data_IF_603870741610
#
_entry.id   IF_603870741610
#
_cell.length_a   1.000
_cell.length_b   1.000
_cell.length_c   1.000
_cell.angle_alpha   90.00
_cell.angle_beta   90.00
_cell.angle_gamma   90.00
#
_symmetry.space_group_name_H-M   'P 1'
#
loop_
_entity.id
_entity.type
_entity.pdbx_description
1 polymer ?
#
# COMPACT_ATOMS: atom_id res chain seq x y z
N UNK A 1 16.88 20.33 -20.85
CA UNK A 1 15.33 20.44 -19.73
C UNK A 1 15.44 19.00 -19.74
N UNK A 2 14.99 18.75 -18.66
CA UNK A 2 14.54 17.16 -18.39
C UNK A 2 13.94 16.44 -18.63
N UNK A 3 13.68 14.93 -18.94
CA UNK A 3 12.38 14.13 -18.57
C UNK A 3 12.01 14.04 -17.66
N UNK A 4 10.61 14.40 -17.73
CA UNK A 4 9.29 14.14 -16.47
C UNK A 4 9.19 12.35 -16.92
N UNK A 5 9.21 11.95 -15.04
CA UNK A 5 8.44 10.70 -15.14
C UNK A 5 7.52 10.83 -13.67
N UNK A 6 6.49 10.12 -14.40
CA UNK A 6 5.07 9.90 -13.18
C UNK A 6 4.60 8.88 -12.95
N UNK A 7 5.20 8.44 -11.92
CA UNK A 7 4.27 6.85 -11.20
C UNK A 7 3.24 6.93 -10.81
N UNK A 8 2.52 6.61 -10.71
CA UNK A 8 1.33 6.73 -9.99
C UNK A 8 1.02 5.84 -9.45
N UNK A 9 0.81 5.88 -7.72
CA UNK A 9 -0.07 4.52 -6.75
C UNK A 9 -1.21 4.75 -7.68
N UNK A 10 -2.06 3.55 -7.07
CA UNK A 10 -3.84 3.65 -7.52
C UNK A 10 -4.49 3.49 -6.18
N UNK A 11 -4.33 2.70 -4.97
CA UNK A 11 -4.95 2.08 -4.42
C UNK A 11 -5.15 2.82 -3.25
N UNK A 12 -6.18 4.32 -2.73
CA UNK A 12 -5.85 5.28 -2.28
C UNK A 12 -5.59 6.60 -2.19
N UNK A 13 -4.64 6.28 -3.64
CA UNK A 13 -4.25 8.04 -4.26
C UNK A 13 -5.07 8.28 -5.65
N UNK A 14 -5.11 7.49 -6.61
CA UNK A 14 -5.90 8.29 -7.67
C UNK A 14 -7.41 7.50 -7.09
N UNK A 15 -7.49 6.45 -7.09
CA UNK A 15 -8.67 5.57 -6.21
C UNK A 15 -8.91 5.87 -4.58
N UNK A 16 -8.80 7.15 -4.86
CA UNK A 16 -8.88 7.39 -3.21
C UNK A 16 -10.59 8.00 -3.08
N UNK A 17 -10.56 8.36 -1.06
CA UNK A 17 -12.24 8.44 -0.97
C UNK A 17 -12.95 9.09 -1.29
N UNK A 18 -12.62 10.49 -2.02
CA UNK A 18 -13.46 11.00 -2.79
C UNK A 18 -13.78 10.29 -4.40
N UNK A 19 -13.30 9.90 -4.56
CA UNK A 19 -13.41 8.85 -5.98
C UNK A 19 -14.75 7.94 -5.83
N UNK A 20 -14.06 7.01 -4.56
CA UNK A 20 -15.17 5.97 -4.24
C UNK A 20 -16.46 5.93 -3.83
N UNK A 21 -16.42 7.20 -2.54
CA UNK A 21 -17.66 7.55 -2.14
C UNK A 21 -18.71 8.64 -2.69
N UNK A 22 -18.35 9.69 -3.65
CA UNK A 22 -19.43 10.70 -4.25
C UNK A 22 -20.11 9.64 -4.77
N UNK A 23 -21.16 9.39 -4.38
CA UNK A 23 -22.60 8.09 -5.08
C UNK A 23 -23.33 9.21 -5.74
N UNK A 24 -23.34 10.36 -6.26
CA UNK A 24 -24.70 11.18 -7.06
C UNK A 24 -24.24 10.73 -8.27
N UNK A 25 -23.27 10.67 -8.88
CA UNK A 25 -23.12 10.58 -10.57
C UNK A 25 -22.94 9.14 -10.97
N UNK A 26 -23.77 8.76 -12.01
CA UNK A 26 -23.96 7.48 -12.68
C UNK A 26 -22.60 7.04 -13.39
N UNK A 27 -21.78 8.03 -13.62
CA UNK A 27 -20.45 7.52 -14.50
C UNK A 27 -19.66 8.33 -13.46
N UNK A 28 -18.97 7.23 -13.12
CA UNK A 28 -17.58 7.12 -11.67
C UNK A 28 -16.41 7.34 -12.75
N UNK A 29 -15.96 8.54 -13.15
CA UNK A 29 -15.12 8.80 -14.05
C UNK A 29 -13.82 9.45 -12.87
N UNK A 30 -12.84 8.16 -12.95
CA UNK A 30 -11.48 8.16 -12.58
C UNK A 30 -10.56 9.88 -12.94
N UNK A 31 -11.16 10.28 -14.07
CA UNK A 31 -10.16 10.88 -14.54
C UNK A 31 -11.02 12.23 -14.42
N UNK A 32 -12.44 12.91 -13.71
CA UNK A 32 -13.35 13.48 -13.00
C UNK A 32 -13.12 13.88 -12.09
N UNK A 33 -13.24 12.48 -11.01
CA UNK A 33 -12.76 12.57 -9.80
C UNK A 33 -11.07 13.52 -9.56
N UNK A 34 -10.27 13.43 -10.27
CA UNK A 34 -8.83 13.87 -10.23
C UNK A 34 -8.34 14.95 -11.13
N UNK A 35 -9.41 15.36 -11.43
CA UNK A 35 -9.60 16.19 -12.68
C UNK A 35 -8.28 17.73 -11.82
N UNK A 36 -8.56 18.21 -10.98
CA UNK A 36 -7.72 18.98 -10.69
C UNK A 36 -6.50 18.85 -10.54
N UNK A 37 -6.27 17.52 -10.21
CA UNK A 37 -4.89 17.42 -10.58
C UNK A 37 -3.97 16.73 -11.63
N UNK A 38 -4.56 16.07 -12.30
CA UNK A 38 -4.45 16.16 -13.72
C UNK A 38 -4.19 17.69 -14.51
N UNK A 39 -5.32 18.38 -14.64
CA UNK A 39 -4.60 19.37 -15.09
C UNK A 39 -3.61 20.42 -14.49
N UNK A 40 -3.30 20.52 -13.71
CA UNK A 40 -1.98 20.33 -12.94
C UNK A 40 -0.88 19.87 -13.63
N UNK A 41 -0.79 18.98 -13.54
CA UNK A 41 0.55 17.86 -13.97
C UNK A 41 0.74 18.53 -15.58
N UNK A 42 -0.54 18.53 -16.63
CA UNK A 42 -0.71 18.70 -17.86
C UNK A 42 -0.38 20.23 -18.08
N UNK A 43 -0.31 20.85 -17.30
CA UNK A 43 -0.09 22.76 -17.28
C UNK A 43 1.42 22.69 -16.97
N UNK A 44 2.06 21.70 -16.35
CA UNK A 44 3.52 21.50 -16.34
C UNK A 44 4.40 20.76 -17.26
N UNK A 45 3.96 19.67 -18.15
CA UNK A 45 4.25 19.08 -19.12
C UNK A 45 5.27 19.88 -19.65
N UNK A 46 4.98 21.07 -20.27
CA UNK A 46 5.70 22.29 -21.43
C UNK A 46 6.70 22.57 -20.70
N UNK A 47 7.09 22.08 -19.67
CA UNK A 47 8.79 22.23 -18.98
C UNK A 47 9.24 21.37 -18.90
N UNK A 48 9.11 20.41 -19.57
CA UNK A 48 10.58 18.91 -19.72
C UNK A 48 10.13 18.44 -21.20
N UNK A 49 11.26 17.94 -21.47
CA UNK A 49 11.49 17.33 -23.21
C UNK A 49 10.60 16.16 -23.54
N UNK A 50 10.28 15.67 -22.58
CA UNK A 50 9.61 14.42 -22.66
C UNK A 50 8.70 13.50 -20.96
N UNK A 51 7.77 13.76 -21.17
CA UNK A 51 6.83 13.11 -20.18
C UNK A 51 6.29 11.55 -20.63
N UNK A 52 6.55 11.03 -19.33
CA UNK A 52 6.81 9.10 -18.90
C UNK A 52 5.53 9.04 -17.78
N UNK A 53 4.69 7.96 -18.14
CA UNK A 53 3.78 7.63 -16.80
C UNK A 53 3.86 6.15 -17.09
N UNK A 54 3.79 6.41 -15.45
CA UNK A 54 4.21 4.98 -15.07
C UNK A 54 3.04 4.09 -14.33
N UNK A 55 2.66 2.68 -13.95
CA UNK A 55 2.05 1.87 -12.64
C UNK A 55 2.99 2.50 -11.43
N UNK A 56 2.82 2.93 -10.53
CA UNK A 56 3.44 3.26 -9.42
C UNK A 56 2.72 3.13 -8.19
N UNK A 57 1.65 1.82 -8.65
CA UNK A 57 1.01 0.88 -7.39
C UNK A 57 1.99 -0.49 -7.35
N UNK A 58 1.08 -1.26 -6.09
CA UNK A 58 1.75 -2.78 -6.25
C UNK A 58 1.15 -3.79 -6.66
N UNK A 59 0.09 -3.26 -7.28
CA UNK A 59 -0.88 -3.81 -8.77
C UNK A 59 0.38 -4.16 -9.70
N UNK A 60 1.59 -5.12 -9.74
CA UNK A 60 2.16 -5.16 -10.79
C UNK A 60 2.08 -6.67 -11.19
N UNK A 61 0.92 -7.36 -10.73
CA UNK A 61 0.63 -8.36 -11.98
C UNK A 61 -0.83 -8.71 -12.33
N UNK A 62 -1.31 -9.04 -13.05
CA UNK A 62 -2.87 -9.39 -13.13
C UNK A 62 -3.55 -10.30 -12.63
N UNK A 63 -3.25 -10.95 -11.44
CA UNK A 63 -3.84 -11.55 -10.40
C UNK A 63 -3.92 -10.28 -9.46
N UNK A 64 -2.60 -9.64 -8.83
CA UNK A 64 -2.79 -8.56 -7.90
C UNK A 64 -4.19 -7.44 -8.38
N UNK A 65 -4.06 -7.06 -9.35
CA UNK A 65 -4.81 -6.37 -10.48
C UNK A 65 -6.34 -6.65 -9.95
N UNK A 66 -6.98 -7.86 -10.55
CA UNK A 66 -7.62 -8.28 -10.20
C UNK A 66 -8.40 -8.13 -8.54
N UNK A 67 -7.40 -8.68 -7.74
CA UNK A 67 -7.95 -8.95 -6.22
C UNK A 67 -8.26 -7.56 -5.64
N UNK A 68 -7.34 -6.56 -6.18
CA UNK A 68 -7.94 -5.54 -5.23
C UNK A 68 -9.03 -4.60 -6.23
N UNK A 69 -9.75 -4.67 -6.75
CA UNK A 69 -11.35 -3.76 -7.12
C UNK A 69 -11.97 -4.14 -8.40
N UNK A 70 -13.27 -3.87 -8.71
CA UNK A 70 -13.88 -3.93 -9.62
C UNK A 70 -13.09 -3.37 -10.98
N UNK A 71 -12.20 -2.80 -10.74
CA UNK A 71 -11.52 -2.06 -12.01
C UNK A 71 -10.05 -2.20 -12.06
N UNK A 72 -9.60 -2.33 -13.15
CA UNK A 72 -7.99 -2.31 -13.18
C UNK A 72 -7.64 -1.22 -13.04
N UNK A 73 -6.32 -1.10 -12.75
CA UNK A 73 -5.33 0.18 -12.59
C UNK A 73 -4.67 0.32 -13.31
N UNK A 74 -4.38 -0.93 -14.65
CA UNK A 74 -3.80 -0.60 -15.91
C UNK A 74 -4.15 0.00 -17.00
N UNK A 75 -6.12 -0.44 -17.23
CA UNK A 75 -6.73 0.75 -17.80
C UNK A 75 -6.58 1.93 -17.74
N UNK A 76 -7.00 2.16 -15.94
CA UNK A 76 -7.17 3.73 -15.26
C UNK A 76 -6.25 4.22 -15.89
N UNK A 77 -4.71 3.64 -15.31
CA UNK A 77 -3.16 4.62 -15.96
C UNK A 77 -3.74 4.54 -16.77
N UNK A 78 -3.86 3.85 -18.17
CA UNK A 78 -3.43 4.10 -19.35
C UNK A 78 -4.54 5.03 -19.96
N UNK A 79 -5.47 5.25 -19.24
CA UNK A 79 -6.52 6.63 -20.08
C UNK A 79 -6.47 7.57 -19.34
N UNK A 80 -5.54 7.55 -17.78
CA UNK A 80 -4.94 9.06 -17.49
C UNK A 80 -4.00 9.56 -18.70
N UNK A 81 -2.79 8.49 -18.56
CA UNK A 81 -1.28 9.25 -19.43
C UNK A 81 -2.33 9.50 -20.57
N UNK A 82 -3.34 8.78 -21.38
CA UNK A 82 -3.73 9.64 -22.81
C UNK A 82 -4.76 10.85 -22.28
N UNK A 83 -5.00 10.91 -21.49
CA UNK A 83 -5.51 12.63 -21.44
C UNK A 83 -4.71 13.33 -20.93
N UNK A 84 -3.40 13.20 -20.06
CA UNK A 84 -2.28 14.20 -19.87
C UNK A 84 -1.51 14.64 -21.42
N UNK A 85 -1.90 13.54 -22.34
CA UNK A 85 -0.89 13.77 -23.58
C UNK A 85 0.54 13.54 -23.24
N UNK A 86 0.96 12.17 -22.24
CA UNK A 86 2.14 11.74 -22.32
C UNK A 86 2.53 10.32 -22.71
N UNK A 87 3.89 10.10 -22.74
CA UNK A 87 3.91 8.28 -23.02
C UNK A 87 3.54 7.46 -22.42
N UNK A 88 3.04 6.14 -22.32
CA UNK A 88 3.11 5.56 -21.30
C UNK A 88 4.40 4.20 -21.07
N UNK A 89 4.94 4.08 -20.33
CA UNK A 89 5.74 3.05 -19.97
C UNK A 89 5.06 1.71 -19.09
N UNK A 90 4.96 0.87 -20.00
CA UNK A 90 4.10 -0.76 -19.39
C UNK A 90 4.70 -1.23 -18.59
N UNK A 91 6.06 -1.31 -18.52
CA UNK A 91 6.79 -2.17 -17.56
C UNK A 91 6.40 -2.14 -16.15
N UNK A 92 5.64 -3.15 -15.87
CA UNK A 92 5.57 -4.39 -14.83
C UNK A 92 6.64 -4.83 -13.88
N UNK A 93 6.77 -5.40 -12.13
CA UNK A 93 7.41 -5.87 -11.93
C UNK A 93 7.42 -6.94 -12.62
N UNK A 94 6.18 -8.25 -12.85
CA UNK A 94 6.04 -9.27 -13.54
C UNK A 94 6.76 -9.28 -14.79
N UNK A 95 7.55 -8.52 -15.17
CA UNK A 95 8.37 -8.81 -16.76
C UNK A 95 9.03 -9.20 -16.26
N UNK A 96 9.78 -8.63 -15.03
CA UNK A 96 11.45 -8.72 -14.44
C UNK A 96 11.27 -9.78 -13.71
N UNK A 97 10.51 -10.23 -12.91
CA UNK A 97 10.12 -11.78 -12.65
C UNK A 97 10.57 -12.95 -13.60
N UNK A 98 9.80 -12.47 -14.32
CA UNK A 98 9.21 -13.84 -15.70
C UNK A 98 10.16 -13.23 -16.59
N UNK A 99 11.02 -12.35 -16.61
CA UNK A 99 11.94 -12.45 -17.64
C UNK A 99 11.51 -12.39 -18.90
N UNK A 100 10.55 -11.40 -18.67
CA UNK A 100 9.45 -11.26 -20.26
C UNK A 100 9.87 -9.75 -20.60
N UNK A 101 9.69 -9.67 -21.74
CA UNK A 101 10.09 -8.03 -22.26
C UNK A 101 9.43 -6.74 -21.57
N UNK A 102 10.05 -5.57 -21.18
CA UNK A 102 9.20 -4.61 -20.88
C UNK A 102 7.71 -4.23 -21.44
N UNK A 103 6.52 -4.58 -20.66
CA UNK A 103 5.23 -4.28 -21.35
C UNK A 103 4.77 -5.12 -21.39
N UNK A 104 4.64 -6.65 -21.69
CA UNK A 104 3.98 -7.78 -22.13
C UNK A 104 3.03 -7.96 -20.82
N UNK A 105 3.42 -8.00 -19.58
CA UNK A 105 2.92 -8.16 -18.34
C UNK A 105 1.84 -7.24 -18.69
N UNK A 106 1.66 -5.71 -18.77
CA UNK A 106 0.79 -5.26 -18.97
C UNK A 106 -0.03 -5.41 -20.23
N UNK A 107 0.31 -5.40 -21.22
CA UNK A 107 -0.49 -5.97 -22.69
C UNK A 107 -1.54 -6.96 -22.64
N UNK A 108 -0.62 -8.26 -21.76
CA UNK A 108 -1.45 -9.37 -20.94
C UNK A 108 -2.33 -8.89 -20.03
N UNK A 109 -2.20 -8.13 -19.37
CA UNK A 109 -3.38 -8.34 -17.94
C UNK A 109 -4.48 -7.48 -18.74
N UNK A 110 -4.38 -6.42 -19.81
CA UNK A 110 -5.71 -5.71 -20.75
C UNK A 110 -6.55 -6.78 -21.47
N UNK A 111 -5.41 -7.02 -21.92
CA UNK A 111 -6.23 -8.13 -23.31
C UNK A 111 -6.96 -9.58 -22.46
N UNK A 112 -7.98 -9.42 -22.77
CA UNK A 112 -9.57 -10.27 -22.43
C UNK A 112 -8.75 -11.42 -22.87
N UNK A 113 -8.10 -11.81 -24.00
CA UNK A 113 -7.62 -13.49 -24.82
C UNK A 113 -6.83 -13.94 -24.46
N UNK A 114 -5.95 -13.42 -23.26
CA UNK A 114 -4.68 -14.09 -23.19
C UNK A 114 -5.23 -14.61 -21.80
N UNK A 115 -4.34 -16.38 -22.25
CA UNK A 115 -4.46 -17.11 -20.98
C UNK A 115 -4.02 -16.91 -19.94
N UNK A 116 -4.99 -17.70 -18.65
CA UNK A 116 -4.43 -17.12 -17.55
C UNK A 116 -2.83 -17.53 -17.37
N UNK A 117 -2.31 -18.51 -17.80
CA UNK A 117 -1.56 -19.76 -17.62
C UNK A 117 0.02 -18.91 -18.54
N UNK A 118 -0.19 -18.08 -18.94
CA UNK A 118 0.62 -16.67 -19.84
C UNK A 118 1.04 -15.34 -18.51
N UNK A 119 0.42 -15.06 -17.65
CA UNK A 119 0.37 -14.36 -16.21
C UNK A 119 1.94 -14.78 -15.63
N UNK A 120 2.11 -13.52 -15.42
CA UNK A 120 3.55 -13.61 -14.62
C UNK A 120 3.47 -12.85 -13.33
N UNK A 121 3.88 -13.38 -12.19
CA UNK A 121 3.56 -12.98 -10.50
C UNK A 121 5.09 -12.07 -10.47
N UNK A 122 4.70 -11.40 -9.37
CA UNK A 122 5.98 -10.55 -8.86
C UNK A 122 6.42 -10.64 -7.43
N UNK A 123 7.51 -10.82 -7.03
CA UNK A 123 7.88 -10.40 -5.51
C UNK A 123 6.54 -9.60 -4.72
N UNK A 124 5.70 -9.36 -4.19
CA UNK A 124 5.03 -8.10 -3.66
C UNK A 124 6.26 -7.63 -2.73
N UNK A 125 6.25 -6.67 -2.94
CA UNK A 125 6.99 -5.22 -2.17
C UNK A 125 6.02 -4.36 -1.37
N UNK A 126 5.76 -4.39 -0.01
CA UNK A 126 5.00 -3.15 0.76
C UNK A 126 5.10 -1.65 0.69
N UNK A 127 6.45 -1.70 0.76
CA UNK A 127 7.17 -0.63 0.44
C UNK A 127 7.65 0.49 -0.39
N UNK A 128 7.16 -0.40 -1.85
CA UNK A 128 7.62 0.15 -3.00
C UNK A 128 9.00 0.81 -3.63
N UNK A 129 9.84 0.36 -2.70
CA UNK A 129 11.30 0.58 -2.82
C UNK A 129 11.99 -0.08 -4.07
N UNK A 130 12.05 -1.12 -4.30
CA UNK A 130 12.24 -1.96 -5.29
C UNK A 130 11.47 -1.59 -6.92
N UNK A 131 10.32 -1.52 -6.23
CA UNK A 131 9.59 -1.15 -7.68
C UNK A 131 9.96 1.05 -8.34
N UNK A 132 10.22 1.77 -7.44
CA UNK A 132 10.93 2.77 -7.80
C UNK A 132 12.30 2.78 -8.43
N UNK A 133 13.05 1.74 -7.63
CA UNK A 133 14.83 1.26 -8.04
C UNK A 133 14.62 1.10 -9.54
N UNK A 134 13.46 -0.44 -9.80
CA UNK A 134 13.44 -0.47 -11.27
C UNK A 134 12.87 0.13 -12.08
N UNK A 135 11.78 1.06 -11.64
CA UNK A 135 11.72 2.13 -12.91
C UNK A 135 12.48 3.24 -13.52
N UNK A 136 12.81 4.00 -11.86
CA UNK A 136 14.28 4.62 -12.16
C UNK A 136 15.43 4.23 -12.82
N UNK A 137 15.93 2.93 -12.68
CA UNK A 137 16.96 2.46 -13.70
C UNK A 137 16.94 2.53 -15.20
N UNK A 138 15.32 1.91 -15.01
CA UNK A 138 15.21 1.14 -16.69
C UNK A 138 15.06 3.03 -17.47
N UNK A 139 14.93 3.75 -16.83
CA UNK A 139 14.50 4.81 -17.65
C UNK A 139 16.14 6.02 -17.86
N UNK A 140 16.77 5.46 -16.72
CA UNK A 140 18.44 6.35 -17.06
C UNK A 140 19.13 5.30 -17.42
N UNK A 141 19.18 4.24 -17.39
CA UNK A 141 19.69 3.01 -18.67
C UNK A 141 19.22 3.77 -20.39
N UNK A 142 18.03 4.06 -20.75
CA UNK A 142 17.31 4.41 -21.56
C UNK A 142 17.56 5.98 -22.01
N UNK A 143 17.96 6.47 -21.30
CA UNK A 143 17.99 7.83 -21.06
C UNK A 143 19.37 8.47 -20.45
N UNK A 144 20.81 7.59 -20.92
CA UNK A 144 21.68 7.96 -20.14
C UNK A 144 22.34 9.21 -19.97
N UNK A 145 22.34 10.15 -20.43
CA UNK A 145 22.57 11.34 -20.53
C UNK A 145 21.96 12.74 -20.54
N UNK A 146 20.63 12.03 -20.49
CA UNK A 146 19.37 13.32 -19.91
C UNK A 146 19.18 13.29 -18.38
N UNK A 147 19.01 14.64 -17.90
CA UNK A 147 18.32 14.75 -16.32
C UNK A 147 17.07 14.33 -16.62
N UNK A 148 16.82 13.37 -15.13
CA UNK A 148 15.65 12.94 -15.21
C UNK A 148 14.97 13.55 -13.90
N UNK A 149 13.77 13.98 -13.80
CA UNK A 149 12.77 13.70 -12.51
C UNK A 149 11.57 12.95 -12.39
N UNK A 150 11.95 12.32 -11.67
CA UNK A 150 11.11 11.26 -11.34
C UNK A 150 10.31 11.66 -10.46
N UNK A 151 8.70 11.96 -10.29
CA UNK A 151 8.36 12.15 -9.43
C UNK A 151 7.14 10.77 -9.23
N UNK A 152 7.40 10.23 -7.97
CA UNK A 152 6.00 9.12 -7.40
C UNK A 152 5.13 10.20 -6.14
N UNK A 153 4.03 9.28 -6.81
CA UNK A 153 2.57 9.82 -6.25
C UNK A 153 1.73 8.97 -5.47
N UNK A 154 1.44 8.97 -3.55
CA UNK A 154 0.60 8.10 -3.24
C UNK A 154 0.33 8.65 -2.01
N UNK A 155 -1.16 7.79 -1.30
CA UNK A 155 -1.61 8.39 0.00
C UNK A 155 -0.79 7.85 0.98
N UNK A 156 0.37 7.32 1.20
CA UNK A 156 0.94 6.84 2.65
C UNK A 156 1.52 7.91 2.56
N UNK A 157 1.55 8.84 2.78
CA UNK A 157 2.57 10.17 3.24
C UNK A 157 2.45 10.87 4.30
N UNK A 158 2.70 12.04 4.79
CA UNK A 158 2.40 13.08 5.94
C UNK A 158 1.51 12.77 7.31
N UNK A 159 2.37 11.52 7.58
CA UNK A 159 1.37 10.95 8.74
C UNK A 159 -0.07 10.28 8.78
N UNK A 160 -0.33 10.00 7.53
CA UNK A 160 -2.16 9.39 6.94
C UNK A 160 -2.35 8.26 7.99
N UNK A 161 -1.31 7.19 7.74
CA UNK A 161 -1.16 6.16 8.66
C UNK A 161 -0.59 6.03 10.10
N UNK A 162 0.34 6.48 10.20
CA UNK A 162 1.23 6.14 11.63
C UNK A 162 2.38 7.57 11.09
N UNK A 163 3.40 7.51 11.92
CA UNK A 163 4.44 8.96 12.38
C UNK A 163 5.17 8.58 10.97
N UNK A 164 5.64 7.45 10.42
CA UNK A 164 6.36 6.87 9.48
C UNK A 164 5.84 5.76 8.20
N UNK A 165 4.95 6.79 7.24
CA UNK A 165 4.33 5.65 6.35
C UNK A 165 5.41 5.21 4.87
N UNK A 166 4.21 5.23 4.03
CA UNK A 166 5.41 4.64 2.92
C UNK A 166 6.60 5.89 2.25
N UNK A 167 6.01 6.99 2.24
CA UNK A 167 6.52 8.07 1.63
C UNK A 167 7.71 8.20 2.53
N UNK A 168 7.96 8.85 3.91
CA UNK A 168 8.46 9.12 4.96
C UNK A 168 9.58 7.96 4.58
N UNK A 169 9.44 6.67 4.90
CA UNK A 169 9.93 5.20 4.59
C UNK A 169 11.12 5.23 3.45
N UNK A 170 10.16 5.48 2.30
CA UNK A 170 10.95 5.83 1.19
C UNK A 170 12.10 6.99 1.22
N UNK A 171 11.67 8.27 1.57
CA UNK A 171 12.65 9.42 2.56
C UNK A 171 13.95 8.85 2.71
N UNK A 172 13.69 8.26 4.23
CA UNK A 172 14.88 7.83 4.63
C UNK A 172 15.44 6.82 4.05
N UNK A 173 15.19 5.63 2.89
CA UNK A 173 15.94 4.42 2.57
C UNK A 173 16.30 5.19 1.78
N UNK A 174 16.18 5.99 0.59
CA UNK A 174 16.89 6.80 -0.43
C UNK A 174 17.59 8.30 0.00
N UNK A 175 17.60 8.73 1.01
CA UNK A 175 18.45 9.81 1.57
C UNK A 175 19.37 9.27 2.28
N UNK A 176 19.10 7.74 3.00
CA UNK A 176 20.58 7.46 3.82
C UNK A 176 21.28 6.27 2.51
N UNK A 177 20.69 5.98 1.22
CA UNK A 177 21.01 4.87 0.25
C UNK A 177 21.13 5.87 -1.16
N UNK A 178 21.71 7.23 -1.81
CA UNK A 178 21.49 7.51 -2.05
C UNK A 178 22.06 7.50 -3.65
N UNK A 179 23.41 6.69 -3.55
CA UNK A 179 23.69 6.06 -4.68
C UNK A 179 23.22 4.87 -5.40
N UNK A 180 21.74 4.46 -4.60
CA UNK A 180 20.85 3.53 -5.34
C UNK A 180 19.89 4.46 -6.85
N UNK A 181 19.97 5.61 -6.38
CA UNK A 181 19.28 6.57 -7.35
C UNK A 181 20.34 6.83 -8.63
N UNK A 182 20.59 7.08 -9.64
CA UNK A 182 21.65 7.53 -10.26
C UNK A 182 22.00 8.60 -10.40
N UNK A 183 22.92 9.42 -10.77
CA UNK A 183 23.36 10.77 -10.79
C UNK A 183 22.52 11.87 -11.36
N UNK A 184 21.98 11.39 -12.84
CA UNK A 184 21.30 12.28 -13.55
C UNK A 184 19.68 12.08 -13.14
N UNK A 185 19.17 11.63 -12.27
CA UNK A 185 17.97 11.28 -11.45
C UNK A 185 17.35 12.52 -10.06
N UNK A 186 16.62 12.78 -9.84
CA UNK A 186 15.99 13.64 -9.26
C UNK A 186 14.86 12.59 -8.60
N UNK A 187 14.63 12.45 -7.77
CA UNK A 187 13.46 11.82 -7.16
C UNK A 187 12.47 12.38 -5.96
N UNK A 188 11.19 12.77 -6.39
CA UNK A 188 10.22 13.65 -5.74
C UNK A 188 9.58 12.35 -5.50
N UNK A 189 9.05 13.20 -4.15
CA UNK A 189 7.62 12.13 -3.47
C UNK A 189 6.98 12.84 -2.90
N UNK A 190 5.43 12.54 -3.40
CA UNK A 190 4.43 13.19 -3.51
C UNK A 190 3.40 12.66 -2.77
N UNK A 191 2.69 13.51 -1.61
CA UNK A 191 1.48 12.73 -1.11
C UNK A 191 0.10 13.45 -2.14
N UNK A 192 -0.66 12.30 -2.30
CA UNK A 192 -2.11 12.59 -3.00
C UNK A 192 -2.70 11.98 -2.92
N UNK A 193 -4.03 11.70 -1.76
CA UNK A 193 -5.22 11.25 -1.66
C UNK A 193 -6.81 11.87 -2.11
N UNK A 194 -6.77 12.61 -3.28
CA UNK A 194 -7.86 13.19 -4.01
C UNK A 194 -7.88 14.91 -3.56
N UNK A 195 -6.82 15.35 -2.58
CA UNK A 195 -6.78 16.66 -2.28
C UNK A 195 -5.88 17.43 -2.84
N UNK A 196 -5.35 18.66 -2.90
CA UNK A 196 -4.13 19.02 -3.43
C UNK A 196 -2.86 18.21 -2.95
N UNK A 197 -2.11 17.99 -4.42
CA UNK A 197 -0.88 17.58 -4.03
C UNK A 197 -0.12 18.25 -2.91
N UNK A 198 0.42 17.36 -2.27
CA UNK A 198 1.59 17.68 -1.13
C UNK A 198 3.36 17.36 -1.70
N UNK A 199 3.82 18.29 -2.07
CA UNK A 199 5.49 17.89 -2.34
C UNK A 199 5.67 17.49 -0.55
N UNK A 200 6.52 16.53 -0.52
CA UNK A 200 7.51 16.16 0.54
C UNK A 200 8.59 16.22 0.66
N UNK A 201 9.04 15.20 -0.31
CA UNK A 201 10.70 15.24 -0.30
C UNK A 201 11.41 15.06 -1.80
N UNK A 202 12.12 15.63 -1.76
CA UNK A 202 13.51 15.74 -3.16
C UNK A 202 14.72 15.18 -2.77
N UNK A 203 15.10 13.61 -3.51
CA UNK A 203 16.29 13.41 -2.74
C UNK A 203 17.20 13.25 -4.60
N UNK A 204 18.31 14.06 -4.74
CA UNK A 204 19.54 13.61 -5.62
C UNK A 204 20.06 12.13 -5.62
N UNK A 205 20.15 12.03 -6.87
CA UNK A 205 20.52 10.25 -6.89
C UNK A 205 22.54 10.65 -6.85
N UNK A 206 23.27 10.21 -6.61
CA UNK A 206 24.50 10.37 -6.48
C UNK A 206 25.29 8.83 -7.17
N UNK A 207 24.44 8.03 -7.86
CA UNK A 207 24.70 6.35 -8.29
C UNK A 207 24.98 6.19 -9.66
N UNK A 208 25.08 5.33 -10.02
CA UNK A 208 25.37 4.84 -11.35
C UNK A 208 23.79 4.37 -11.60
N UNK A 209 23.93 3.92 -13.04
CA UNK A 209 23.05 3.35 -13.91
C UNK A 209 23.24 2.13 -14.10
N UNK A 210 22.51 0.87 -13.39
CA UNK A 210 22.56 0.34 -12.87
C UNK A 210 21.96 -0.91 -14.57
N UNK A 211 23.05 -1.10 -14.98
CA UNK A 211 22.50 -2.34 -16.31
C UNK A 211 22.44 -3.69 -16.44
N UNK A 212 22.32 -4.16 -14.96
CA UNK A 212 21.22 -5.45 -14.54
C UNK A 212 20.86 -5.02 -13.74
N UNK A 213 20.01 -3.63 -13.46
CA UNK A 213 18.95 -3.54 -12.58
C UNK A 213 18.16 -4.56 -12.20
N UNK A 214 17.46 -5.42 -13.25
CA UNK A 214 16.65 -6.54 -13.22
C UNK A 214 16.82 -7.76 -12.39
N UNK A 215 18.27 -8.05 -12.47
CA UNK A 215 18.85 -8.43 -11.37
C UNK A 215 18.78 -8.42 -10.02
N UNK A 216 19.57 -7.17 -9.68
CA UNK A 216 19.99 -6.23 -8.38
C UNK A 216 18.14 -6.15 -7.56
N UNK A 217 17.24 -6.27 -8.57
CA UNK A 217 15.67 -6.06 -7.39
C UNK A 217 15.37 -7.67 -7.04
N UNK A 218 15.89 -8.55 -7.69
CA UNK A 218 15.29 -10.13 -7.74
C UNK A 218 16.10 -10.31 -6.38
N UNK A 219 17.83 -10.11 -6.70
CA UNK A 219 18.36 -9.82 -4.94
C UNK A 219 18.01 -9.10 -3.86
N UNK A 220 17.67 -7.96 -4.24
CA UNK A 220 16.78 -6.82 -2.87
C UNK A 220 15.65 -7.75 -2.31
N UNK A 221 15.04 -8.55 -3.29
CA UNK A 221 13.68 -9.60 -2.58
C UNK A 221 14.44 -10.55 -2.32
N UNK A 222 15.30 -11.29 -2.26
CA UNK A 222 16.39 -12.26 -1.73
C UNK A 222 16.81 -11.94 -0.46
N UNK A 223 17.33 -10.43 -0.14
CA UNK A 223 17.79 -10.13 1.25
C UNK A 223 16.60 -9.59 2.21
N UNK A 224 15.64 -9.48 1.13
CA UNK A 224 14.60 -8.66 2.26
C UNK A 224 13.79 -9.91 3.40
N UNK A 225 13.82 -9.43 4.63
CA UNK A 225 13.48 -10.49 5.80
C UNK A 225 11.80 -9.93 5.00
N UNK A 226 11.30 -10.85 5.08
CA UNK A 226 9.63 -11.21 4.95
C UNK A 226 9.24 -10.97 6.41
N UNK A 227 8.17 -9.78 6.40
CA UNK A 227 8.01 -9.56 8.03
C UNK A 227 6.82 -10.85 8.25
N UNK A 228 5.76 -10.74 9.69
CA UNK A 228 5.33 -11.74 10.48
C UNK A 228 4.14 -12.10 9.04
N UNK A 229 3.72 -11.50 7.60
CA UNK A 229 2.73 -11.89 7.08
C UNK A 229 3.84 -12.45 5.71
N UNK A 230 4.66 -12.71 5.44
CA UNK A 230 5.60 -13.08 4.52
C UNK A 230 5.90 -11.96 3.35
N UNK A 231 5.89 -10.78 3.37
CA UNK A 231 5.63 -9.77 2.86
C UNK A 231 7.00 -9.38 2.47
N UNK A 232 7.60 -9.02 1.65
CA UNK A 232 9.21 -8.81 1.85
C UNK A 232 9.17 -6.74 2.36
N UNK A 233 9.90 -6.71 3.45
CA UNK A 233 10.36 -5.19 3.39
C UNK A 233 11.40 -5.31 3.48
N UNK A 234 11.79 -4.34 2.28
CA UNK A 234 13.22 -3.71 1.64
C UNK A 234 13.74 -3.24 2.69
N UNK A 235 14.88 -3.60 3.30
CA UNK A 235 15.65 -1.88 3.54
C UNK A 235 14.99 -1.68 5.58
N UNK A 236 14.03 -2.47 6.36
CA UNK A 236 13.83 -2.30 7.55
C UNK A 236 14.50 -3.14 8.48
N UNK A 237 15.21 -4.17 8.33
CA UNK A 237 15.89 -4.92 9.40
C UNK A 237 17.24 -4.10 9.09
N UNK A 238 17.95 -3.30 10.33
CA UNK A 238 18.92 -3.26 10.76
C UNK A 238 19.83 -3.78 10.80
N UNK A 239 20.18 -5.08 10.45
CA UNK A 239 21.50 -6.43 10.00
C UNK A 239 21.22 -6.42 8.34
N UNK A 240 20.10 -5.54 7.35
CA UNK A 240 20.46 -6.05 6.10
C UNK A 240 21.33 -4.59 5.30
N UNK A 241 22.75 -4.58 5.94
CA UNK A 241 24.04 -3.48 5.44
C UNK A 241 23.11 -3.32 3.86
N UNK A 242 23.17 -2.31 3.64
CA UNK A 242 22.78 -2.11 1.98
C UNK A 242 24.30 -2.12 1.30
N UNK A 243 25.39 -2.29 2.02
CA UNK A 243 26.76 -2.94 1.70
C UNK A 243 26.69 -4.18 1.27
N UNK A 244 25.99 -5.10 1.70
CA UNK A 244 26.28 -6.45 1.51
C UNK A 244 25.26 -6.33 -0.02
N UNK A 245 24.27 -5.99 -0.56
CA UNK A 245 23.59 -5.62 -1.82
C UNK A 245 24.69 -5.21 -2.46
N UNK A 246 25.30 -4.48 -1.79
CA UNK A 246 26.32 -3.78 -2.77
C UNK A 246 27.55 -4.76 -3.55
N UNK A 247 27.86 -6.18 -2.69
CA UNK A 247 28.77 -6.92 -3.12
C UNK A 247 28.09 -7.84 -4.41
N UNK A 248 26.75 -8.80 -4.46
CA UNK A 248 26.50 -9.29 -5.17
C UNK A 248 26.02 -8.60 -6.80
N UNK A 249 25.05 -7.58 -6.40
CA UNK A 249 24.67 -6.53 -7.43
C UNK A 249 26.01 -6.06 -8.26
N UNK A 250 27.15 -6.05 -7.90
CA UNK A 250 28.57 -5.31 -8.49
C UNK A 250 29.69 -6.46 -9.01
N UNK A 251 29.65 -7.53 -8.39
CA UNK A 251 30.34 -8.30 -8.65
C UNK A 251 30.07 -9.16 -10.01
N UNK A 252 28.58 -9.34 -10.46
CA UNK A 252 28.11 -10.34 -11.29
C UNK A 252 28.43 -9.13 -12.17
N UNK A 253 28.09 -7.77 -12.70
CA UNK A 253 29.03 -6.88 -13.36
C UNK A 253 29.87 -6.75 -13.90
N UNK A 254 31.07 -7.30 -12.75
CA UNK A 254 32.44 -6.56 -13.15
C UNK A 254 32.94 -8.16 -13.79
N UNK A 255 32.35 -9.17 -13.04
CA UNK A 255 33.00 -10.34 -13.96
C UNK A 255 31.89 -11.13 -15.08
N UNK A 256 31.35 -10.07 -15.67
CA UNK A 256 30.73 -9.96 -17.30
C UNK A 256 31.80 -9.30 -17.93
N UNK A 257 32.44 -8.12 -17.19
CA UNK A 257 33.35 -7.05 -18.16
C UNK A 257 35.21 -7.52 -18.09
N UNK A 258 35.61 -8.38 -17.51
CA UNK A 258 36.58 -8.98 -16.68
C UNK A 258 37.02 -10.27 -17.83
N UNK A 259 36.70 -10.64 -18.59
CA UNK A 259 37.22 -11.82 -19.65
C UNK A 259 37.47 -11.44 -20.85
N UNK A 260 37.77 -10.24 -21.03
CA UNK A 260 38.58 -9.47 -21.89
C UNK A 260 39.23 -8.26 -21.42
N UNK A 261 40.42 -8.38 -20.61
CA UNK A 261 41.86 -8.33 -21.01
C UNK A 261 42.84 -8.68 -19.84
N UNK A 262 43.86 -8.98 -20.39
CA UNK A 262 45.43 -9.69 -19.88
C UNK A 262 45.84 -8.56 -18.85
N UNK A 263 46.08 -9.10 -17.60
CA UNK A 263 47.20 -8.20 -16.50
C UNK A 263 48.24 -9.20 -16.24
N UNK A 264 49.36 -8.71 -16.71
CA UNK A 264 50.98 -8.88 -16.03
C UNK A 264 51.15 -8.07 -14.41
N UNK A 265 51.31 -9.23 -13.78
CA UNK A 265 52.60 -8.96 -13.13
C UNK A 265 52.81 -6.83 -12.21
N UNK A 266 52.78 -6.97 -10.94
CA UNK A 266 53.44 -6.39 -10.24
C UNK A 266 52.99 -5.74 -9.16
N UNK A 267 54.04 -6.42 -7.93
CA UNK A 267 54.55 -6.46 -6.36
C UNK A 267 54.72 -5.37 -5.26
N UNK A 268 53.92 -4.82 -5.06
CA UNK A 268 54.66 -4.69 -3.49
C UNK A 268 53.90 -3.77 -2.44
N UNK A 269 53.76 -4.08 -0.93
CA UNK A 269 54.31 -4.28 0.34
C UNK A 269 53.90 -2.72 0.50
N UNK A 270 54.05 -2.35 1.47
CA UNK A 270 53.69 -3.07 3.21
C UNK A 270 53.36 -1.75 3.84
N UNK A 271 52.97 -1.92 5.79
CA UNK A 271 53.23 -1.20 6.78
C UNK A 271 52.48 0.25 6.91
N UNK A 272 52.34 0.54 8.12
CA UNK A 272 51.92 -0.08 9.57
C UNK A 272 51.67 1.54 10.52
N UNK A 273 51.31 0.98 11.30
CA UNK A 273 51.06 1.71 12.77
C UNK A 273 50.04 3.10 12.80
N UNK A 274 49.31 3.60 13.84
CA UNK A 274 48.88 3.12 14.94
C UNK A 274 48.80 4.17 15.78
N UNK A 275 47.78 4.14 16.90
CA UNK A 275 47.38 4.88 17.95
C UNK A 275 47.08 6.23 18.36
N UNK A 276 46.22 6.38 18.82
CA UNK A 276 45.03 6.17 20.29
C UNK A 276 44.75 7.77 20.57
N UNK A 277 43.68 7.40 21.76
CA UNK A 277 43.56 8.72 22.25
C UNK A 277 42.20 9.88 21.67
N UNK A 278 41.39 10.37 22.22
CA UNK A 278 40.78 10.11 23.95
C UNK A 278 39.59 10.45 24.07
N UNK A 279 39.08 9.89 25.12
CA UNK A 279 37.47 10.68 25.27
C UNK A 279 37.36 11.78 26.22
N UNK A 280 36.31 12.37 26.03
CA UNK A 280 36.21 13.54 27.03
C UNK A 280 34.43 13.49 27.09
N UNK A 281 34.01 13.20 28.21
CA UNK A 281 32.61 13.49 28.70
C UNK A 281 32.12 14.93 29.07
N UNK A 282 30.98 14.69 28.23
CA UNK A 282 30.33 16.20 28.60
C UNK A 282 28.81 15.93 29.81
N UNK A 283 28.70 16.91 30.61
CA UNK A 283 27.97 17.05 32.42
C UNK A 283 26.28 16.93 31.47
N UNK A 284 25.24 16.33 32.37
CA UNK A 284 23.80 16.36 32.15
C UNK A 284 23.62 18.28 33.06
N UNK A 285 22.69 18.76 32.10
CA UNK A 285 22.34 19.99 32.68
C UNK A 285 20.50 19.65 32.78
N UNK A 286 19.94 18.98 33.43
CA UNK A 286 18.42 19.25 33.90
C UNK A 286 17.48 20.32 33.56
N UNK A 287 16.89 20.42 33.39
CA UNK A 287 16.22 21.33 33.32
C UNK A 287 14.30 20.38 33.20
N UNK A 288 14.02 21.08 34.33
CA UNK A 288 11.95 20.05 34.10
C UNK A 288 11.42 20.62 33.17
N UNK A 289 11.08 19.79 32.44
CA UNK A 289 9.68 19.96 31.55
C UNK A 289 8.04 19.17 32.12
N UNK A 290 7.54 20.12 32.37
CA UNK A 290 5.97 19.97 32.53
C UNK A 290 5.33 19.28 31.70
N UNK A 291 5.48 17.77 32.19
CA UNK A 291 4.75 16.64 31.54
C UNK A 291 3.14 16.62 31.41
N UNK A 292 2.84 17.04 30.21
CA UNK A 292 1.77 16.81 29.49
C UNK A 292 1.92 15.05 29.09
N UNK A 293 0.49 14.75 29.49
CA UNK A 293 0.38 13.40 29.48
C UNK A 293 0.25 12.81 28.06
N UNK A 294 0.95 11.95 27.48
CA UNK A 294 1.27 11.37 25.96
C UNK A 294 -0.52 11.16 25.44
N UNK A 295 -0.93 11.63 24.34
CA UNK A 295 -2.28 10.84 23.98
C UNK A 295 -1.83 9.33 23.89
N UNK A 296 -2.89 8.44 24.10
CA UNK A 296 -2.44 6.91 24.49
C UNK A 296 -3.01 6.81 22.18
N UNK A 297 -1.67 6.47 22.17
CA UNK A 297 -1.38 5.37 20.85
C UNK A 297 -2.75 4.17 20.48
N UNK A 298 -3.40 4.55 19.55
CA UNK A 298 -4.41 3.49 19.48
C UNK A 298 -3.96 2.41 18.85
N UNK A 299 -4.41 1.13 19.10
CA UNK A 299 -3.48 -0.40 18.73
C UNK A 299 -4.27 -0.73 17.45
N UNK A 300 -3.49 -1.30 16.46
CA UNK A 300 -4.30 -1.78 14.86
C UNK A 300 -4.71 -2.35 14.88
N UNK A 301 -5.57 -3.32 16.11
CA UNK A 301 -6.79 -3.46 16.14
C UNK A 301 -7.68 -2.83 16.26
N UNK A 302 -7.31 -1.33 17.36
CA UNK A 302 -8.60 -0.64 17.48
C UNK A 302 -8.92 0.52 15.97
N UNK A 303 -7.80 0.75 15.53
CA UNK A 303 -8.05 1.47 14.06
C UNK A 303 -8.61 0.62 13.29
N UNK A 304 -8.21 -0.26 12.98
CA UNK A 304 -9.14 -1.72 11.99
C UNK A 304 -10.46 -1.46 12.34
N UNK A 305 -11.20 -1.66 13.72
CA UNK A 305 -12.32 -1.71 14.02
C UNK A 305 -13.10 0.08 13.63
N UNK A 306 -12.50 1.07 14.39
CA UNK A 306 -12.98 2.56 14.32
C UNK A 306 -13.45 2.49 12.31
N UNK A 307 -12.22 1.87 11.14
CA UNK A 307 -12.85 2.16 9.90
C UNK A 307 -14.15 1.44 9.49
N UNK A 308 -14.39 0.01 10.22
CA UNK A 308 -15.50 -0.39 10.15
C UNK A 308 -16.67 0.42 11.02
N UNK A 309 -16.12 1.35 11.95
CA UNK A 309 -17.70 1.64 12.75
C UNK A 309 -17.73 3.15 11.68
N UNK A 310 -16.75 3.74 11.29
CA UNK A 310 -17.19 4.93 10.18
C UNK A 310 -17.68 4.77 8.93
N UNK A 311 -17.43 3.21 8.51
CA UNK A 311 -18.55 2.54 7.37
C UNK A 311 -19.87 2.39 7.75
N UNK A 312 -19.78 1.67 8.92
CA UNK A 312 -21.74 2.14 9.40
C UNK A 312 -22.35 2.86 9.73
N UNK A 313 -21.80 3.96 10.32
CA UNK A 313 -22.01 5.38 10.53
C UNK A 313 -22.37 6.12 9.43
N UNK A 314 -21.79 5.86 8.31
CA UNK A 314 -21.58 6.72 6.90
C UNK A 314 -23.19 5.74 5.86
N UNK A 315 -23.06 4.30 6.25
CA UNK A 315 -24.58 3.80 5.76
C UNK A 315 -25.44 4.42 6.08
N UNK A 316 -25.38 4.40 7.97
CA UNK A 316 -26.61 4.83 8.71
C UNK A 316 -26.98 6.08 8.39
N UNK A 317 -25.98 7.20 7.98
CA UNK A 317 -26.57 8.35 7.38
C UNK A 317 -27.32 8.73 6.07
N UNK A 318 -26.87 7.69 5.16
CA UNK A 318 -27.11 7.34 4.18
C UNK A 318 -29.22 6.88 3.84
N UNK A 319 -29.30 6.53 5.19
CA UNK A 319 -30.43 5.57 5.13
C UNK A 319 -31.16 6.49 6.14
N UNK A 320 -30.38 7.21 6.84
CA UNK A 320 -31.40 8.14 7.49
C UNK A 320 -31.54 9.42 6.31
N UNK A 321 -31.43 9.75 5.00
CA UNK A 321 -31.26 10.37 3.91
C UNK A 321 -32.23 10.11 3.24
N UNK A 322 -32.49 8.77 3.15
CA UNK A 322 -33.20 7.84 2.07
C UNK A 322 -34.82 7.65 2.61
N UNK A 323 -34.77 7.85 3.98
CA UNK A 323 -36.01 7.56 4.71
C UNK A 323 -36.39 8.98 5.02
N UNK A 324 -35.85 10.26 5.35
CA UNK A 324 -36.16 11.15 4.75
C UNK A 324 -36.47 11.93 6.17
N UNK A 325 -35.40 10.90 7.43
CA UNK A 325 -35.37 10.91 8.13
C UNK A 325 -33.95 11.12 9.18
N UNK A 326 -33.67 12.36 9.97
CA UNK A 326 -32.65 13.12 10.51
C UNK A 326 -31.78 12.08 11.33
N UNK A 327 -31.07 12.42 11.42
CA UNK A 327 -29.95 11.45 12.74
C UNK A 327 -30.70 11.50 13.81
N UNK A 328 -31.10 12.51 14.61
CA UNK A 328 -31.92 12.12 15.76
C UNK A 328 -33.37 12.31 16.27
N UNK A 329 -33.91 12.15 14.86
CA UNK A 329 -35.10 11.44 14.91
C UNK A 329 -34.90 10.03 14.34
N UNK A 330 -34.29 9.20 13.76
CA UNK A 330 -34.11 7.79 13.84
C UNK A 330 -33.54 7.44 15.40
N UNK A 331 -33.48 7.92 16.03
CA UNK A 331 -33.04 7.83 17.88
C UNK A 331 -34.52 7.43 18.59
N UNK A 332 -35.42 8.42 17.85
CA UNK A 332 -36.60 8.47 18.62
C UNK A 332 -37.25 7.26 17.48
N UNK A 333 -37.54 7.42 16.42
CA UNK A 333 -38.53 6.33 15.53
C UNK A 333 -38.50 5.03 15.38
N UNK A 334 -39.39 3.98 15.70
CA UNK A 334 -39.39 2.73 15.69
C UNK A 334 -38.29 1.81 15.19
N UNK A 335 -38.17 0.54 16.31
CA UNK A 335 -37.38 0.15 15.75
C UNK A 335 -37.54 -0.87 13.85
N UNK A 336 -38.60 -0.38 13.30
CA UNK A 336 -39.12 -1.07 12.10
C UNK A 336 -38.32 -0.21 10.97
N UNK A 337 -36.96 0.86 11.15
CA UNK A 337 -36.92 1.70 9.93
C UNK A 337 -35.37 0.94 9.99
N UNK A 338 -34.76 1.05 8.49
CA UNK A 338 -33.49 0.23 8.33
C UNK A 338 -32.12 1.83 9.26
N UNK A 339 -32.72 2.84 8.42
CA UNK A 339 -31.76 3.78 9.01
C UNK A 339 -31.70 3.74 10.60
N UNK A 340 -32.94 3.22 11.29
CA UNK A 340 -32.53 3.15 12.96
C UNK A 340 -32.14 1.89 12.97
N UNK A 341 -32.31 0.77 12.93
CA UNK A 341 -31.68 -0.36 12.92
C UNK A 341 -29.73 -0.05 12.83
N UNK A 342 -29.51 0.61 11.26
CA UNK A 342 -28.13 0.59 11.39
C UNK A 342 -27.44 1.85 12.21
N UNK A 343 -27.99 2.65 12.78
CA UNK A 343 -28.02 3.50 13.79
C UNK A 343 -27.67 2.74 15.22
N UNK A 344 -28.89 1.29 15.58
CA UNK A 344 -28.38 1.05 16.42
C UNK A 344 -27.16 0.13 16.67
N UNK A 345 -26.95 -0.48 15.60
CA UNK A 345 -25.71 -1.24 14.95
C UNK A 345 -24.41 -0.59 15.57
N UNK A 346 -24.33 0.64 14.75
CA UNK A 346 -23.15 1.53 15.07
C UNK A 346 -23.25 1.88 16.95
N UNK A 347 -23.99 2.31 17.27
CA UNK A 347 -24.03 2.27 18.76
C UNK A 347 -23.48 1.54 19.37
N UNK A 348 -24.06 0.28 18.80
CA UNK A 348 -24.06 -1.14 20.05
C UNK A 348 -22.14 -1.41 19.59
N UNK A 349 -21.70 -1.33 18.36
CA UNK A 349 -20.38 -1.89 17.91
C UNK A 349 -19.48 -0.45 18.71
N UNK A 350 -19.76 0.14 18.68
CA UNK A 350 -18.63 1.44 19.45
C UNK A 350 -18.87 1.44 20.43
N UNK A 351 -19.44 1.12 21.53
CA UNK A 351 -19.63 0.71 22.79
C UNK A 351 -18.88 -0.56 23.16
N UNK A 352 -19.23 -1.32 22.28
CA UNK A 352 -18.32 -2.57 22.68
C UNK A 352 -16.47 -2.63 22.39
N UNK A 353 -16.34 -1.89 21.55
CA UNK A 353 -15.58 -1.11 20.85
C UNK A 353 -14.63 -0.46 22.31
N UNK A 354 -15.27 0.79 22.36
CA UNK A 354 -14.78 1.34 23.67
C UNK A 354 -14.42 0.86 25.13
N UNK A 355 -15.61 -0.66 25.00
CA UNK A 355 -15.02 -1.04 26.22
C UNK A 355 -14.18 -2.44 26.27
N UNK A 356 -13.66 -2.68 25.44
CA UNK A 356 -12.43 -3.44 25.02
C UNK A 356 -10.95 -3.37 24.79
N UNK A 357 -11.43 -1.81 23.88
CA UNK A 357 -9.86 -1.38 23.50
C UNK A 357 -9.53 -0.48 24.92
N UNK A 358 -9.99 -0.01 25.64
CA UNK A 358 -9.88 0.70 26.97
C UNK A 358 -9.57 -0.31 27.90
N UNK A 359 -10.30 -1.10 27.64
CA UNK A 359 -8.81 -2.78 29.04
C UNK A 359 -10.03 -2.65 29.77
N UNK A 360 -11.84 -2.25 29.50
CA UNK A 360 -13.00 -2.23 30.44
C UNK A 360 -13.62 -3.57 30.90
N UNK A 361 -13.63 -4.33 29.29
CA UNK A 361 -14.21 -5.27 28.42
C UNK A 361 -13.51 -6.28 28.11
N UNK A 362 -13.41 -7.59 28.88
CA UNK A 362 -13.27 -8.59 28.22
C UNK A 362 -13.31 -9.25 26.77
N UNK A 363 -12.25 -9.80 26.35
CA UNK A 363 -12.34 -10.72 24.96
C UNK A 363 -13.77 -11.15 24.67
N UNK A 364 -14.52 -11.95 25.49
CA UNK A 364 -15.59 -12.83 25.84
C UNK A 364 -16.50 -12.05 25.51
N UNK A 365 -16.59 -10.74 26.36
CA UNK A 365 -17.74 -9.72 26.61
C UNK A 365 -17.82 -8.98 25.10
N UNK A 366 -16.50 -8.48 24.74
CA UNK A 366 -16.67 -8.02 23.13
C UNK A 366 -17.51 -8.68 21.97
N UNK A 367 -16.85 -9.68 22.23
CA UNK A 367 -17.29 -10.91 21.11
C UNK A 367 -18.48 -11.09 20.97
N UNK A 368 -19.18 -11.31 22.40
CA UNK A 368 -20.96 -11.52 22.58
C UNK A 368 -21.56 -9.72 22.12
N UNK A 369 -21.04 -8.70 22.38
CA UNK A 369 -21.72 -7.84 22.17
C UNK A 369 -21.53 -7.14 20.98
N UNK A 370 -20.79 -7.76 19.85
CA UNK A 370 -20.42 -7.38 18.59
C UNK A 370 -21.47 -8.03 17.73
N UNK A 371 -21.77 -9.76 18.28
CA UNK A 371 -22.07 -10.64 17.90
C UNK A 371 -23.88 -10.77 18.01
N UNK A 372 -24.30 -10.25 19.31
CA UNK A 372 -25.45 -9.62 19.64
C UNK A 372 -25.98 -8.70 18.99
N UNK A 373 -25.60 -7.72 18.58
CA UNK A 373 -25.42 -6.67 17.75
C UNK A 373 -26.15 -6.72 16.13
N UNK A 374 -25.11 -7.48 16.09
CA UNK A 374 -25.08 -7.72 14.42
C UNK A 374 -26.18 -8.84 13.93
N UNK A 375 -26.79 -10.00 15.19
CA UNK A 375 -27.55 -10.34 14.66
C UNK A 375 -29.11 -9.73 14.84
N UNK A 376 -28.98 -9.12 16.01
CA UNK A 376 -30.48 -8.24 15.88
C UNK A 376 -30.23 -7.29 14.42
N UNK A 377 -29.50 -6.73 14.17
CA UNK A 377 -29.41 -5.53 12.92
C UNK A 377 -29.98 -6.49 11.64
N UNK A 378 -29.15 -7.90 11.34
CA UNK A 378 -29.20 -8.24 9.96
C UNK A 378 -30.68 -8.88 9.39
N UNK A 379 -31.75 -8.74 9.92
CA UNK A 379 -33.06 -9.23 9.18
C UNK A 379 -33.17 -8.05 8.58
N UNK A 380 -33.12 -6.90 9.15
CA UNK A 380 -33.53 -5.77 8.41
C UNK A 380 -32.28 -4.89 7.40
N UNK A 381 -31.38 -5.34 7.86
CA UNK A 381 -29.98 -4.05 7.14
C UNK A 381 -29.62 -5.27 5.59
N UNK A 382 -29.79 -6.47 5.34
CA UNK A 382 -29.73 -6.93 4.78
C UNK A 382 -30.55 -7.26 3.35
N UNK A 383 -31.74 -6.35 3.73
CA UNK A 383 -32.55 -6.35 2.74
C UNK A 383 -32.31 -5.29 1.83
N UNK A 384 -31.36 -4.36 2.34
CA UNK A 384 -30.28 -3.22 1.30
C UNK A 384 -29.54 -3.30 0.77
N UNK A 385 -29.12 -3.08 -0.41
CA UNK A 385 -27.94 -3.35 -1.07
C UNK A 385 -26.75 -2.84 -0.48
N UNK A 386 -25.48 -3.96 -0.87
CA UNK A 386 -24.57 -3.89 0.15
C UNK A 386 -24.31 -4.04 1.30
N UNK A 387 -25.16 -4.54 2.15
CA UNK A 387 -25.31 -5.00 3.76
C UNK A 387 -24.61 -6.33 3.67
N UNK A 388 -25.08 -7.30 3.16
CA UNK A 388 -24.53 -8.58 3.26
C UNK A 388 -22.69 -8.34 3.18
N UNK A 389 -22.27 -7.47 2.15
CA UNK A 389 -20.64 -7.19 2.03
C UNK A 389 -20.37 -6.86 3.25
N UNK A 390 -20.70 -6.02 3.40
CA UNK A 390 -20.41 -5.33 4.80
C UNK A 390 -20.46 -5.85 5.97
N UNK A 391 -21.41 -6.93 6.31
CA UNK A 391 -21.13 -8.03 7.44
C UNK A 391 -20.16 -8.95 7.44
N UNK A 392 -19.70 -9.40 6.61
CA UNK A 392 -18.86 -10.56 5.78
C UNK A 392 -17.54 -9.55 6.25
N UNK A 393 -17.44 -8.68 5.93
CA UNK A 393 -15.92 -7.41 6.44
C UNK A 393 -16.28 -6.93 7.64
N UNK A 394 -17.00 -6.93 8.68
CA UNK A 394 -16.86 -6.87 9.67
C UNK A 394 -16.53 -7.77 10.40
N UNK A 395 -17.58 -9.17 9.81
CA UNK A 395 -16.88 -9.98 10.89
C UNK A 395 -15.85 -10.48 10.82
N UNK A 396 -15.17 -10.90 9.64
CA UNK A 396 -13.74 -10.92 9.43
C UNK A 396 -12.80 -9.66 10.18
N UNK A 397 -13.46 -8.66 10.39
CA UNK A 397 -12.62 -7.40 11.46
C UNK A 397 -12.67 -8.05 12.50
N UNK A 398 -13.69 -8.47 13.80
CA UNK A 398 -14.16 -9.02 14.45
C UNK A 398 -12.99 -10.37 15.35
N UNK A 399 -13.41 -11.16 13.84
CA UNK A 399 -12.19 -12.34 14.10
C UNK A 399 -10.23 -11.91 14.02
N UNK A 400 -10.13 -11.03 13.08
CA UNK A 400 -9.06 -10.34 13.41
C UNK A 400 -8.81 -9.49 14.95
N UNK A 401 -9.87 -8.97 15.34
CA UNK A 401 -9.62 -8.65 16.71
C UNK A 401 -9.03 -9.55 17.81
N UNK A 402 -10.01 -10.30 18.15
CA UNK A 402 -10.40 -11.80 18.46
C UNK A 402 -8.82 -12.15 18.84
N UNK A 403 -8.40 -12.38 17.84
CA UNK A 403 -7.59 -13.42 17.48
C UNK A 403 -5.93 -13.37 18.18
N UNK A 404 -5.90 -12.33 19.24
CA UNK A 404 -4.46 -11.95 19.77
C UNK A 404 -3.64 -11.48 18.78
N UNK A 405 -4.08 -10.70 17.82
CA UNK A 405 -3.49 -9.63 16.44
C UNK A 405 -3.04 -10.56 15.81
N UNK A 406 -3.39 -10.67 14.48
CA UNK A 406 -3.12 -10.79 13.02
C UNK A 406 -2.45 -12.58 13.07
N UNK A 407 -3.29 -13.53 13.57
CA UNK A 407 -2.93 -15.11 13.28
C UNK A 407 -3.60 -15.35 12.00
N UNK A 408 -4.67 -15.13 11.55
CA UNK A 408 -5.57 -15.52 10.29
C UNK A 408 -5.56 -14.56 9.06
N UNK A 409 -5.01 -13.36 9.02
CA UNK A 409 -4.98 -12.88 7.83
C UNK A 409 -3.59 -12.99 6.91
N UNK A 410 -2.63 -13.94 7.58
CA UNK A 410 -1.23 -13.92 7.14
C UNK A 410 -1.38 -15.46 6.36
N UNK A 411 -2.55 -15.81 6.13
CA UNK A 411 -2.19 -17.36 5.01
C UNK A 411 -2.89 -16.57 3.94
N UNK A 412 -1.98 -16.67 2.74
CA UNK A 412 -1.66 -16.11 1.45
C UNK A 412 -2.38 -16.92 0.32
N UNK A 413 -3.71 -17.31 0.94
CA UNK A 413 -5.12 -17.71 0.40
C UNK A 413 -5.88 -16.35 0.34
N UNK A 414 -6.60 -15.99 -0.77
CA UNK A 414 -7.35 -14.84 -0.12
C UNK A 414 -8.57 -14.83 0.87
N UNK A 415 -9.47 -14.71 1.22
CA UNK A 415 -10.31 -14.46 2.01
C UNK A 415 -11.67 -15.65 1.74
N UNK A 416 -11.10 -15.74 0.47
CA UNK A 416 -11.93 -17.42 0.00
C UNK A 416 -10.54 -18.38 -0.99
N UNK A 417 -10.09 -18.95 -0.35
CA UNK A 417 -9.18 -20.27 -0.95
C UNK A 417 -9.63 -21.21 -1.10
N UNK A 418 -11.36 -21.37 -0.39
CA UNK A 418 -12.30 -22.61 0.23
C UNK A 418 -12.96 -22.53 -1.15
N UNK A 419 -13.33 -22.75 -2.44
CA UNK A 419 -13.66 -23.74 -3.43
C UNK A 419 -14.72 -22.81 -4.30
N UNK A 420 -14.75 -23.49 -6.01
CA UNK A 420 -15.25 -22.67 -6.57
C UNK A 420 -17.00 -22.03 -6.21
N UNK A 421 -17.26 -21.31 -7.17
CA UNK A 421 -18.48 -20.47 -6.97
C UNK A 421 -19.85 -21.29 -7.64
N UNK A 422 -20.76 -21.38 -6.46
CA UNK A 422 -22.35 -21.26 -6.69
C UNK A 422 -22.77 -21.44 -5.38
N UNK A 423 -23.83 -20.30 -5.56
CA UNK A 423 -23.84 -19.84 -4.33
C UNK A 423 -24.41 -20.97 -2.37
N UNK A 424 -23.31 -20.39 -1.70
CA UNK A 424 -22.85 -20.97 -0.80
C UNK A 424 -22.80 -20.05 0.49
N UNK A 425 -23.68 -18.75 0.32
CA UNK A 425 -23.07 -17.69 1.17
C UNK A 425 -23.57 -17.86 2.98
N UNK A 426 -25.41 -18.60 2.46
CA UNK A 426 -25.58 -18.97 3.66
C UNK A 426 -25.54 -20.10 4.58
N UNK A 427 -25.39 -20.59 4.19
CA UNK A 427 -24.81 -22.82 4.54
C UNK A 427 -23.50 -21.99 5.46
N UNK A 428 -22.52 -21.44 4.78
CA UNK A 428 -21.05 -20.90 5.10
C UNK A 428 -21.07 -19.81 6.20
N UNK A 429 -22.35 -19.74 6.61
CA UNK A 429 -22.52 -18.46 7.48
C UNK A 429 -23.05 -19.26 9.04
N UNK A 430 -23.53 -20.56 8.44
CA UNK A 430 -24.25 -21.29 9.41
C UNK A 430 -22.98 -22.21 9.93
N UNK A 431 -22.11 -22.92 8.74
CA UNK A 431 -20.82 -23.72 9.32
C UNK A 431 -19.67 -22.71 10.24
N UNK A 432 -19.84 -21.03 9.72
CA UNK A 432 -18.88 -20.30 10.83
C UNK A 432 -19.79 -19.81 12.13
N UNK A 433 -20.74 -20.06 12.26
CA UNK A 433 -21.09 -20.45 13.60
C UNK A 433 -20.88 -21.89 14.59
N UNK A 434 -21.23 -22.51 13.62
CA UNK A 434 -20.64 -23.92 13.71
C UNK A 434 -18.99 -23.97 14.46
N UNK A 435 -18.31 -23.14 13.73
CA UNK A 435 -16.98 -23.68 13.98
C UNK A 435 -16.10 -22.62 15.19
N UNK A 436 -17.06 -21.31 14.87
CA UNK A 436 -16.98 -20.52 16.64
C UNK A 436 -17.47 -21.06 17.62
N UNK A 437 -18.50 -21.91 17.41
CA UNK A 437 -18.92 -23.31 18.72
C UNK A 437 -17.99 -23.88 18.94
N UNK A 438 -17.24 -24.60 17.88
CA UNK A 438 -16.57 -25.71 18.08
C UNK A 438 -15.10 -25.17 19.03
N UNK A 439 -14.95 -24.26 18.54
CA UNK A 439 -13.07 -23.18 18.81
C UNK A 439 -13.40 -23.12 20.58
N UNK A 440 -14.69 -22.68 20.93
CA UNK A 440 -15.55 -22.61 22.30
C UNK A 440 -15.19 -23.66 23.07
N UNK A 441 -15.22 -25.10 22.85
CA UNK A 441 -15.58 -26.39 23.55
C UNK A 441 -14.12 -26.46 24.12
N UNK A 442 -13.48 -26.13 23.39
CA UNK A 442 -11.79 -26.52 23.14
C UNK A 442 -10.44 -25.43 24.10
N UNK A 443 -11.70 -24.61 24.40
CA UNK A 443 -10.76 -23.47 25.60
C UNK A 443 -11.84 -23.45 26.39
#
# INVERSE_FOLDING_TARGET
>A
MAIRVLSFDFDGCLYHRGYIYNFNDKEKYVLEANRKFLDAIKKDNGHYTRNIGFVGSNRQSKSIDLVNGKESCFVTIQQIVEDLGIELDKFLMADLYGNLAAGESFNRAIDADTPWDQHVEWKFDDTKASLIYAQVQKIAQENPDEEIVFEFFDDRGKGARRTEDILEWLNKFYSENPEMLPKNVTLKLNHYSGEEVTPLFEIKGTGIIDADYRQTVKDMAEAATPDYEGKLLIGVDPGIKVKELKRTAFVVGEKKSKETNVAEVSTTSTNDDGSEHSSVKQEEKKTAQTTKKPAERKSQAEMLFDEQLEIIKTKAAELCTREGITEDESEQQDELSAAGEAVKLYKALKAAGEGYFHGIDSRSKFKKQCGDAIEAARPKLEEHRGWKEFFANLASVIVSVLSVGIVNYATGKGALGLFPVKTDSAQKLDNLEESVVTIASLA
#
